data_IF_385956283982
#
_entry.id   IF_385956283982
#
_cell.length_a   1.000
_cell.length_b   1.000
_cell.length_c   1.000
_cell.angle_alpha   90.00
_cell.angle_beta   90.00
_cell.angle_gamma   90.00
#
_symmetry.space_group_name_H-M   'P 1'
#
loop_
_entity.id
_entity.type
_entity.pdbx_description
1 polymer ?
#
# COMPACT_ATOMS: atom_id res chain seq x y z
N UNK A 1 1.19 -26.02 -3.21
CA UNK A 1 0.11 -25.81 -2.00
C UNK A 1 0.40 -24.64 -1.98
N UNK A 2 -0.76 -23.54 -1.77
CA UNK A 2 -0.42 -22.14 -1.82
C UNK A 2 -0.74 -22.22 -0.48
N UNK A 3 0.30 -21.04 -0.20
CA UNK A 3 0.66 -20.21 1.02
C UNK A 3 -0.75 -20.32 2.50
N UNK A 4 -1.55 -19.87 1.45
CA UNK A 4 -3.35 -20.10 2.42
C UNK A 4 -3.79 -21.16 2.61
N UNK A 5 -3.38 -22.82 2.14
CA UNK A 5 -3.77 -23.80 2.31
C UNK A 5 -2.35 -24.00 3.27
N UNK A 6 -1.31 -23.74 3.75
CA UNK A 6 -0.67 -24.21 4.97
C UNK A 6 -1.14 -23.44 6.04
N UNK A 7 -1.53 -21.69 5.84
CA UNK A 7 -1.97 -21.12 6.83
C UNK A 7 -3.50 -21.75 7.24
N UNK A 8 -4.44 -22.03 6.20
CA UNK A 8 -5.73 -22.74 7.30
C UNK A 8 -5.55 -23.87 7.66
N UNK A 9 -4.61 -24.88 7.55
CA UNK A 9 -3.73 -26.01 8.11
C UNK A 9 -3.47 -25.40 9.64
N UNK A 10 -2.89 -24.70 9.57
CA UNK A 10 -2.29 -23.96 11.05
C UNK A 10 -2.99 -23.40 11.96
N UNK A 11 -3.93 -23.02 11.51
CA UNK A 11 -5.28 -22.28 12.14
C UNK A 11 -6.30 -23.54 12.57
N UNK A 12 -6.11 -24.35 11.76
CA UNK A 12 -7.48 -25.54 12.84
C UNK A 12 -6.61 -26.51 13.41
N UNK A 13 -5.05 -26.64 13.11
CA UNK A 13 -4.42 -27.26 13.93
C UNK A 13 -4.34 -27.03 15.61
N UNK A 14 -3.83 -25.50 14.99
CA UNK A 14 -3.56 -24.77 16.99
C UNK A 14 -5.19 -24.62 17.50
N UNK A 15 -6.15 -24.27 17.14
CA UNK A 15 -7.80 -24.35 17.66
C UNK A 15 -7.47 -25.81 18.64
N UNK A 16 -7.14 -26.66 17.38
CA UNK A 16 -7.58 -28.14 18.15
C UNK A 16 -6.59 -28.45 19.16
N UNK A 17 -5.75 -28.22 19.74
CA UNK A 17 -4.54 -28.70 20.41
C UNK A 17 -3.92 -28.01 21.57
N UNK A 18 -5.06 -27.16 22.05
CA UNK A 18 -4.67 -26.71 23.11
C UNK A 18 -5.24 -26.53 24.36
N UNK A 19 -4.69 -27.11 25.84
CA UNK A 19 -5.99 -27.77 26.60
C UNK A 19 -6.31 -27.06 27.70
N UNK A 20 -5.85 -25.95 27.80
CA UNK A 20 -6.07 -24.84 28.93
C UNK A 20 -7.54 -24.10 28.41
N UNK A 21 -8.29 -23.89 29.08
CA UNK A 21 -9.41 -23.01 28.55
C UNK A 21 -8.82 -21.34 28.51
N UNK A 22 -8.36 -20.71 29.51
CA UNK A 22 -8.00 -19.39 29.35
C UNK A 22 -6.42 -19.01 28.74
N UNK A 23 -5.86 -19.78 29.03
CA UNK A 23 -4.70 -19.48 28.24
C UNK A 23 -5.05 -19.72 26.38
N UNK A 24 -5.81 -20.95 26.47
CA UNK A 24 -6.36 -21.09 24.87
C UNK A 24 -6.86 -19.94 24.24
N UNK A 25 -7.34 -18.88 25.55
CA UNK A 25 -8.57 -17.97 24.69
C UNK A 25 -7.35 -16.61 24.00
N UNK A 26 -6.56 -16.37 25.29
CA UNK A 26 -5.54 -15.59 25.12
C UNK A 26 -4.53 -15.41 23.97
N UNK A 27 -3.88 -16.87 24.02
CA UNK A 27 -2.74 -17.55 22.89
C UNK A 27 -3.98 -17.71 21.44
N UNK A 28 -4.77 -17.69 20.99
CA UNK A 28 -5.91 -17.75 20.64
C UNK A 28 -6.04 -16.77 19.60
N UNK A 29 -6.38 -15.77 20.59
CA UNK A 29 -6.40 -13.76 20.12
C UNK A 29 -5.19 -13.62 19.53
N UNK A 30 -4.03 -13.81 20.14
CA UNK A 30 -2.52 -13.05 20.03
C UNK A 30 -2.35 -13.74 17.92
N UNK A 31 -2.46 -15.45 18.10
CA UNK A 31 -2.95 -15.51 16.44
C UNK A 31 -3.69 -15.31 15.60
N UNK A 32 -4.85 -15.36 15.89
CA UNK A 32 -5.62 -14.31 15.00
C UNK A 32 -5.46 -13.20 14.80
N UNK A 33 -4.81 -12.06 15.64
CA UNK A 33 -4.54 -11.17 15.62
C UNK A 33 -3.18 -10.83 14.95
N UNK A 34 -2.03 -11.78 14.94
CA UNK A 34 -0.96 -11.89 14.41
C UNK A 34 -1.75 -12.13 12.76
N UNK A 35 -2.10 -13.34 12.69
CA UNK A 35 -2.91 -13.73 11.24
C UNK A 35 -3.59 -12.44 10.21
N UNK A 36 -4.22 -11.74 11.01
CA UNK A 36 -4.96 -10.53 10.84
C UNK A 36 -4.22 -9.76 10.27
N UNK A 37 -2.90 -9.46 11.10
CA UNK A 37 -2.10 -7.88 10.41
C UNK A 37 -1.21 -9.06 9.31
N UNK A 38 -0.60 -9.86 9.54
CA UNK A 38 -0.06 -10.52 8.52
C UNK A 38 -0.65 -11.01 6.76
N UNK A 39 -2.14 -11.29 6.68
CA UNK A 39 -3.28 -11.19 5.74
C UNK A 39 -3.16 -9.76 5.10
N UNK A 40 -3.75 -8.77 6.09
CA UNK A 40 -4.03 -7.20 5.71
C UNK A 40 -2.41 -6.86 4.56
N UNK A 41 -1.09 -7.17 5.37
CA UNK A 41 -0.70 -6.82 4.73
C UNK A 41 0.42 -7.39 3.63
N UNK A 42 -0.15 -8.68 3.52
CA UNK A 42 -0.40 -9.73 2.19
C UNK A 42 -1.40 -8.93 0.95
N UNK A 43 -2.39 -9.31 1.40
CA UNK A 43 -3.50 -8.32 0.68
C UNK A 43 -2.56 -7.16 -0.36
N UNK A 44 -2.27 -5.97 0.68
CA UNK A 44 -1.66 -5.11 0.37
C UNK A 44 -0.40 -5.45 -0.75
N UNK A 45 0.25 -6.14 -0.48
CA UNK A 45 1.78 -6.43 -0.98
C UNK A 45 1.12 -7.04 -2.51
N UNK A 46 -0.01 -7.69 -2.30
CA UNK A 46 -0.41 -8.02 -4.03
C UNK A 46 -0.87 -7.44 -4.45
N UNK A 47 -1.29 -6.65 -4.42
CA UNK A 47 -1.92 -5.30 -4.98
C UNK A 47 -1.02 -4.15 -5.35
N UNK A 48 0.16 -4.08 -4.87
CA UNK A 48 1.47 -3.39 -5.24
C UNK A 48 2.23 -4.04 -5.73
N UNK A 49 2.19 -5.01 -6.08
CA UNK A 49 2.67 -6.09 -6.61
C UNK A 49 1.98 -5.96 -8.67
N UNK A 50 0.96 -6.31 -8.08
CA UNK A 50 0.09 -6.44 -9.52
C UNK A 50 0.25 -4.70 -10.24
N UNK A 51 -0.01 -4.02 -9.50
CA UNK A 51 0.31 -2.77 -10.02
C UNK A 51 1.55 -2.27 -10.65
N UNK A 52 2.68 -2.61 -9.86
CA UNK A 52 4.00 -2.40 -10.28
C UNK A 52 4.65 -3.44 -11.86
N UNK A 53 3.33 -4.47 -11.42
CA UNK A 53 4.05 -5.36 -12.49
C UNK A 53 3.29 -4.44 -13.95
N UNK A 54 1.94 -4.00 -13.86
CA UNK A 54 1.32 -3.75 -15.26
C UNK A 54 2.07 -2.34 -15.66
N UNK A 55 2.26 -1.71 -14.58
CA UNK A 55 2.72 -0.40 -14.92
C UNK A 55 4.02 -0.75 -15.67
N UNK A 56 5.28 -1.55 -15.33
CA UNK A 56 6.31 -1.99 -15.51
C UNK A 56 6.32 -2.39 -17.09
N UNK A 57 5.37 -3.08 -17.44
CA UNK A 57 5.28 -3.84 -18.42
C UNK A 57 4.40 -2.56 -19.28
N UNK A 58 3.46 -1.91 -19.12
CA UNK A 58 3.41 -0.92 -19.83
C UNK A 58 4.03 0.66 -20.34
N UNK A 59 5.22 0.43 -19.33
CA UNK A 59 6.24 1.34 -19.31
C UNK A 59 6.96 1.27 -20.36
N UNK A 60 7.95 -0.33 -19.99
CA UNK A 60 9.16 -0.56 -20.94
C UNK A 60 7.98 -1.51 -21.98
N UNK A 61 7.34 -1.25 -22.97
CA UNK A 61 6.50 -1.11 -24.04
C UNK A 61 6.91 -0.16 -25.00
N UNK A 62 7.63 -0.26 -26.31
CA UNK A 62 7.35 0.67 -27.27
C UNK A 62 6.50 1.82 -27.08
N UNK A 63 6.68 2.87 -27.48
CA UNK A 63 5.54 3.87 -27.60
C UNK A 63 4.16 4.05 -28.71
N UNK A 64 4.84 3.85 -29.87
CA UNK A 64 3.93 3.22 -30.99
C UNK A 64 2.73 1.81 -30.25
N UNK A 65 3.61 1.12 -29.56
CA UNK A 65 2.82 -0.20 -29.25
C UNK A 65 1.68 -0.01 -28.21
N UNK A 66 2.23 0.91 -27.44
CA UNK A 66 1.32 1.34 -26.19
C UNK A 66 -0.33 0.48 -26.07
N UNK A 67 -0.60 1.76 -27.28
CA UNK A 67 -2.16 1.14 -27.47
C UNK A 67 -2.94 0.35 -28.01
N UNK A 68 -2.07 -0.92 -27.71
CA UNK A 68 -2.60 -1.96 -28.72
C UNK A 68 -2.28 -2.87 -27.44
N UNK A 69 -2.10 -2.71 -26.28
CA UNK A 69 -1.88 -3.60 -24.93
C UNK A 69 -2.98 -3.96 -24.55
N UNK A 70 -4.20 -3.23 -24.46
CA UNK A 70 -5.14 -3.24 -23.83
C UNK A 70 -4.90 -4.06 -22.39
N UNK A 71 -5.49 -5.08 -22.05
CA UNK A 71 -5.62 -5.78 -21.22
C UNK A 71 -4.44 -6.36 -20.41
N UNK A 72 -3.14 -6.49 -21.36
CA UNK A 72 -1.99 -7.15 -21.65
C UNK A 72 -1.29 -7.17 -20.12
N UNK A 73 -1.01 -5.72 -19.88
CA UNK A 73 -0.31 -5.69 -18.75
C UNK A 73 -1.19 -5.55 -17.51
N UNK A 74 -2.06 -5.37 -17.24
CA UNK A 74 -2.99 -5.98 -16.29
C UNK A 74 -2.60 -8.09 -15.82
N UNK A 75 -2.72 -8.49 -17.04
CA UNK A 75 -3.07 -9.89 -16.87
C UNK A 75 -1.91 -10.49 -16.63
N UNK A 76 -0.55 -9.59 -16.84
CA UNK A 76 0.39 -9.89 -16.64
C UNK A 76 1.48 -9.84 -15.77
N UNK A 77 1.10 -8.72 -14.89
CA UNK A 77 0.77 -8.68 -13.77
C UNK A 77 0.44 -9.09 -12.25
N UNK A 78 -0.89 -9.67 -13.18
CA UNK A 78 -1.80 -10.73 -12.34
C UNK A 78 -0.97 -12.16 -11.97
N UNK A 79 -0.66 -12.06 -13.13
CA UNK A 79 -0.58 -13.57 -13.49
C UNK A 79 1.20 -14.00 -12.65
N UNK A 80 1.91 -12.61 -12.84
CA UNK A 80 3.37 -12.52 -12.21
C UNK A 80 3.67 -12.31 -11.13
N UNK A 81 2.67 -11.67 -10.10
CA UNK A 81 1.98 -11.99 -8.72
C UNK A 81 1.73 -13.53 -8.05
N UNK A 82 0.78 -13.92 -9.18
CA UNK A 82 0.20 -14.98 -8.57
C UNK A 82 0.87 -16.41 -8.74
N UNK A 83 1.56 -16.11 -9.71
CA UNK A 83 2.54 -17.74 -9.78
C UNK A 83 3.71 -17.67 -9.77
N UNK A 84 4.60 -16.49 -9.65
CA UNK A 84 6.28 -16.57 -9.42
C UNK A 84 6.67 -15.36 -8.23
N UNK A 85 5.97 -14.76 -7.52
CA UNK A 85 5.86 -13.57 -6.47
C UNK A 85 5.27 -14.02 -5.38
N UNK A 86 4.71 -14.80 -4.93
CA UNK A 86 3.57 -15.09 -4.12
C UNK A 86 4.72 -15.39 -2.79
N UNK A 87 5.92 -16.27 -2.86
CA UNK A 87 6.81 -15.84 -2.25
C UNK A 87 7.36 -14.62 -1.18
N UNK A 88 7.82 -14.51 -2.54
CA UNK A 88 8.48 -12.61 -1.83
C UNK A 88 7.44 -11.99 -1.61
N UNK A 89 6.06 -11.74 -1.21
CA UNK A 89 4.94 -10.65 -1.10
C UNK A 89 5.08 -11.64 0.37
N UNK A 90 4.92 -12.96 0.68
CA UNK A 90 4.71 -13.41 1.76
C UNK A 90 5.64 -12.96 2.84
N UNK A 91 6.74 -13.03 2.18
CA UNK A 91 8.19 -13.08 3.39
C UNK A 91 8.25 -11.09 4.05
N UNK A 92 7.76 -10.07 3.00
CA UNK A 92 7.80 -8.74 2.89
C UNK A 92 6.72 -8.95 4.01
N UNK A 93 5.52 -9.21 3.57
CA UNK A 93 4.52 -8.80 4.41
C UNK A 93 4.25 -9.70 5.76
N UNK A 94 5.20 -10.77 6.03
CA UNK A 94 5.35 -11.50 7.59
C UNK A 94 6.03 -10.30 8.49
N UNK A 95 7.46 -9.91 7.64
CA UNK A 95 8.51 -8.81 8.30
C UNK A 95 7.50 -7.68 8.64
N UNK A 96 6.66 -7.33 7.66
CA UNK A 96 5.69 -6.29 8.00
C UNK A 96 4.70 -6.42 9.25
N UNK A 97 3.84 -7.56 9.11
CA UNK A 97 3.44 -7.92 10.39
C UNK A 97 4.06 -8.23 11.76
N UNK A 98 5.07 -8.78 12.08
CA UNK A 98 6.07 -8.68 13.08
C UNK A 98 5.87 -7.60 13.62
N UNK A 99 6.44 -6.60 12.83
CA UNK A 99 6.59 -5.16 13.81
C UNK A 99 5.41 -4.35 14.10
N UNK A 100 4.30 -4.65 13.18
CA UNK A 100 2.78 -4.34 13.50
C UNK A 100 2.81 -4.83 14.85
N UNK A 101 2.87 -5.92 15.09
CA UNK A 101 2.85 -7.21 16.11
C UNK A 101 2.87 -6.41 17.50
N UNK A 102 4.58 -6.24 17.45
CA UNK A 102 5.04 -5.80 18.50
C UNK A 102 4.85 -4.20 19.19
N UNK A 103 4.58 -3.42 17.88
CA UNK A 103 3.71 -2.16 18.23
C UNK A 103 2.71 -2.51 18.79
N UNK A 104 1.56 -3.12 18.70
CA UNK A 104 0.57 -3.09 19.62
C UNK A 104 0.45 -3.88 20.74
N UNK A 105 1.49 -5.08 20.61
CA UNK A 105 1.85 -5.54 21.90
C UNK A 105 1.92 -4.68 23.12
N UNK A 106 3.06 -3.63 22.40
CA UNK A 106 3.73 -2.38 23.25
C UNK A 106 2.33 -1.63 23.79
N UNK A 107 1.63 -1.67 23.01
CA UNK A 107 0.39 0.04 23.03
C UNK A 107 -0.30 -1.04 24.40
N UNK A 108 -0.58 -2.27 24.18
CA UNK A 108 -1.87 -3.13 24.91
C UNK A 108 -0.51 -3.02 26.30
N UNK A 109 0.89 -3.57 26.87
CA UNK A 109 1.53 -3.15 27.49
C UNK A 109 1.51 -1.69 28.42
N UNK A 110 1.31 -1.05 27.82
CA UNK A 110 0.95 0.67 28.03
C UNK A 110 -0.03 0.56 28.85
N UNK A 111 -1.33 -0.48 28.52
CA UNK A 111 -2.40 0.20 28.51
C UNK A 111 -2.75 -0.97 30.24
N UNK A 112 -2.12 -1.88 30.29
CA UNK A 112 -2.06 -2.87 31.63
C UNK A 112 -0.67 -1.90 32.26
N UNK A 113 0.13 -1.50 32.13
CA UNK A 113 0.98 -0.93 32.82
C UNK A 113 0.07 0.43 33.67
N UNK A 114 -0.82 0.99 33.17
CA UNK A 114 -1.78 2.33 33.56
C UNK A 114 -2.66 1.84 34.48
N UNK A 115 -3.57 0.48 34.50
CA UNK A 115 -4.22 -0.13 34.82
C UNK A 115 -3.82 -0.45 36.58
N UNK A 116 -2.57 -0.92 36.49
CA UNK A 116 -1.78 -1.70 37.55
C UNK A 116 -0.89 -0.34 38.25
N UNK A 117 -1.49 1.37 37.48
CA UNK A 117 -1.05 2.68 38.32
C UNK A 117 0.46 2.52 37.99
N UNK A 118 0.90 1.68 36.88
CA UNK A 118 2.88 1.63 37.19
C UNK A 118 3.14 2.81 35.83
N UNK A 119 3.13 4.34 36.65
CA UNK A 119 3.78 5.32 35.22
C UNK A 119 4.70 5.03 34.50
N UNK A 120 5.68 5.00 35.75
CA UNK A 120 6.67 4.49 34.66
C UNK A 120 6.85 3.83 33.56
N UNK A 121 6.48 2.09 33.92
CA UNK A 121 6.38 1.26 32.59
C UNK A 121 5.50 2.03 31.73
N UNK A 122 4.09 2.24 32.22
CA UNK A 122 3.70 3.07 31.15
C UNK A 122 4.05 3.78 29.88
N UNK A 123 5.07 4.82 30.68
CA UNK A 123 5.99 5.73 29.63
C UNK A 123 6.96 5.12 28.69
N UNK A 124 7.64 4.11 29.10
CA UNK A 124 8.54 3.38 28.74
C UNK A 124 7.67 3.05 27.49
N UNK A 125 6.54 2.04 27.94
CA UNK A 125 6.25 1.12 26.44
C UNK A 125 5.50 2.33 25.64
N UNK A 126 4.91 3.29 25.61
CA UNK A 126 4.43 4.48 25.04
C UNK A 126 5.78 5.06 24.10
N UNK A 127 7.30 4.73 24.61
CA UNK A 127 7.98 5.64 23.82
C UNK A 127 8.86 4.42 23.01
N UNK A 128 8.72 3.38 23.74
CA UNK A 128 8.67 1.91 22.41
C UNK A 128 7.78 1.86 21.33
N UNK A 129 6.81 2.11 21.84
CA UNK A 129 5.76 1.77 20.65
C UNK A 129 5.83 2.79 19.59
N UNK A 130 6.42 4.19 20.28
CA UNK A 130 6.38 5.17 19.32
C UNK A 130 7.42 4.90 18.14
N UNK A 131 9.03 4.42 18.66
CA UNK A 131 9.73 3.85 17.90
C UNK A 131 9.50 2.82 17.21
N UNK A 132 8.90 1.79 17.40
CA UNK A 132 8.32 0.74 16.50
C UNK A 132 7.57 1.33 15.43
N UNK A 133 6.53 2.32 15.83
CA UNK A 133 5.46 2.99 14.75
C UNK A 133 6.60 3.81 13.75
N UNK A 134 8.02 4.14 13.98
CA UNK A 134 9.18 5.19 13.11
C UNK A 134 9.13 3.47 12.63
N UNK A 135 9.55 2.02 12.94
CA UNK A 135 10.26 1.54 12.25
C UNK A 135 8.87 0.71 11.30
N UNK A 136 8.21 0.67 11.93
CA UNK A 136 7.11 0.25 10.73
C UNK A 136 6.74 1.15 9.41
N UNK A 137 6.97 2.37 9.25
CA UNK A 137 7.12 3.52 8.16
C UNK A 137 8.17 3.00 7.63
N UNK A 138 9.05 2.75 7.83
CA UNK A 138 10.50 2.46 7.27
C UNK A 138 10.48 1.24 6.62
N UNK A 139 9.51 -0.29 7.01
CA UNK A 139 9.62 -1.45 6.56
C UNK A 139 8.30 -1.62 5.28
N UNK A 140 7.19 -0.30 5.56
CA UNK A 140 6.01 -0.36 4.85
C UNK A 140 7.12 0.56 3.28
N UNK A 141 7.74 1.46 3.83
CA UNK A 141 8.37 2.14 2.32
C UNK A 141 9.41 1.02 2.06
N UNK A 142 10.38 0.93 2.62
CA UNK A 142 11.26 -0.55 1.65
C UNK A 142 10.30 -1.83 0.88
N UNK A 143 9.32 -2.26 1.41
CA UNK A 143 8.32 -3.54 1.17
C UNK A 143 7.83 -2.89 -0.05
N UNK A 144 7.37 -1.73 -0.16
CA UNK A 144 6.68 -1.12 -1.35
C UNK A 144 7.54 -1.29 -2.36
N UNK A 145 8.72 -0.40 -2.14
CA UNK A 145 9.88 -0.21 -3.33
C UNK A 145 10.26 -1.06 -3.32
N UNK A 146 10.74 -2.17 -2.46
CA UNK A 146 11.63 -3.77 -3.02
C UNK A 146 10.22 -4.79 -3.79
N UNK A 147 8.84 -4.33 -3.82
CA UNK A 147 7.55 -4.87 -4.18
C UNK A 147 7.66 -4.44 -6.36
N UNK A 148 8.38 -3.70 -6.08
CA UNK A 148 8.56 -2.04 -7.22
C UNK A 148 9.50 -2.89 -8.04
N UNK A 149 10.42 -2.77 -7.60
CA UNK A 149 11.69 -3.64 -8.21
C UNK A 149 11.73 -4.74 -8.11
N UNK A 150 11.00 -5.64 -7.59
CA UNK A 150 10.74 -7.28 -7.65
C UNK A 150 10.14 -7.45 -9.52
N UNK A 151 8.73 -6.28 -9.42
CA UNK A 151 7.96 -6.34 -10.06
C UNK A 151 9.02 -6.02 -11.75
N UNK A 152 9.97 -5.16 -11.64
CA UNK A 152 10.77 -4.85 -12.67
C UNK A 152 11.80 -5.44 -13.45
N UNK A 153 12.15 -6.36 -11.85
CA UNK A 153 13.86 -7.00 -12.37
C UNK A 153 13.56 -8.33 -12.38
N UNK A 154 12.19 -9.51 -11.99
CA UNK A 154 11.93 -10.49 -11.55
C UNK A 154 13.04 -11.06 -10.35
N UNK A 155 13.51 -10.43 -9.64
CA UNK A 155 14.60 -10.92 -8.19
C UNK A 155 13.70 -11.12 -7.43
N UNK A 156 14.64 -11.98 -6.01
CA UNK A 156 14.00 -12.01 -4.69
C UNK A 156 13.98 -11.36 -3.84
N UNK A 157 13.11 -11.03 -2.92
CA UNK A 157 12.98 -10.14 -1.89
C UNK A 157 13.77 -9.40 -1.51
N UNK A 158 14.63 -10.05 -0.85
CA UNK A 158 16.02 -9.45 -0.44
C UNK A 158 17.56 -8.52 -1.38
N UNK A 159 17.50 -9.06 -2.53
CA UNK A 159 17.85 -8.84 -3.25
C UNK A 159 16.83 -7.62 -4.24
N UNK A 160 15.79 -7.34 -4.34
CA UNK A 160 14.72 -6.51 -4.61
C UNK A 160 15.07 -5.09 -3.80
N UNK A 161 15.03 -5.29 -2.56
CA UNK A 161 15.33 -4.35 -1.12
C UNK A 161 16.62 -3.51 -1.14
N UNK A 162 17.64 -5.21 -1.45
CA UNK A 162 18.84 -3.69 -1.40
C UNK A 162 19.27 -3.05 -2.66
N UNK A 163 18.52 -3.31 -3.90
CA UNK A 163 18.06 -2.65 -5.10
C UNK A 163 17.57 -1.64 -4.67
N UNK A 164 16.54 -1.36 -4.01
CA UNK A 164 15.30 -0.61 -4.09
C UNK A 164 16.05 0.14 -3.12
N UNK A 165 16.85 0.30 -2.33
CA UNK A 165 17.26 1.08 -0.94
C UNK A 165 18.51 1.80 -1.97
N UNK A 166 19.03 1.16 -2.68
CA UNK A 166 20.39 1.70 -3.04
C UNK A 166 19.94 2.58 -4.11
N UNK A 167 19.09 2.38 -5.30
CA UNK A 167 18.49 3.17 -6.03
C UNK A 167 17.86 4.30 -5.34
N UNK A 168 17.41 4.57 -4.53
CA UNK A 168 16.63 5.87 -3.79
C UNK A 168 17.91 6.30 -3.20
N UNK A 169 18.80 6.17 -2.53
CA UNK A 169 20.09 6.60 -1.75
C UNK A 169 20.81 7.20 -2.88
N UNK A 170 21.09 6.61 -4.14
CA UNK A 170 22.32 7.55 -5.37
C UNK A 170 21.08 8.26 -6.00
N UNK A 171 19.56 8.28 -6.03
CA UNK A 171 18.88 9.28 -6.91
C UNK A 171 17.80 9.93 -6.03
N UNK A 172 18.28 10.29 -4.78
CA UNK A 172 17.54 10.46 -3.37
C UNK A 172 16.88 12.32 -3.78
N UNK A 173 17.89 12.99 -4.49
CA UNK A 173 17.27 14.49 -4.77
C UNK A 173 16.07 14.27 -5.40
N UNK A 174 16.41 13.83 -6.76
CA UNK A 174 15.63 13.72 -7.87
C UNK A 174 14.25 12.92 -7.33
N UNK A 175 14.46 11.38 -6.74
CA UNK A 175 13.64 10.98 -5.81
C UNK A 175 12.45 11.02 -5.01
N UNK A 176 12.94 12.21 -4.56
CA UNK A 176 12.14 13.51 -3.79
C UNK A 176 11.64 14.64 -4.42
N UNK A 177 12.51 14.94 -5.08
CA UNK A 177 11.44 16.19 -6.10
C UNK A 177 9.89 15.01 -7.03
N UNK A 178 10.15 14.10 -6.95
CA UNK A 178 9.43 13.47 -7.95
C UNK A 178 8.53 13.10 -7.08
N UNK A 179 9.01 12.30 -6.01
CA UNK A 179 7.95 12.06 -4.35
C UNK A 179 6.77 12.92 -3.97
N UNK A 180 7.53 14.37 -4.43
CA UNK A 180 7.03 15.34 -3.97
C UNK A 180 5.52 15.79 -4.96
N UNK A 181 6.19 15.70 -6.16
CA UNK A 181 5.14 16.08 -7.56
C UNK A 181 3.62 14.82 -6.87
N UNK A 182 4.29 13.36 -6.58
CA UNK A 182 3.59 12.16 -7.02
C UNK A 182 2.38 12.44 -5.76
N UNK A 183 2.63 12.99 -4.73
CA UNK A 183 2.29 13.54 -3.31
C UNK A 183 1.16 14.78 -3.56
N UNK A 184 1.50 15.49 -4.44
CA UNK A 184 1.19 16.60 -4.73
C UNK A 184 -0.09 16.30 -5.93
N UNK A 185 -0.22 16.09 -7.02
CA UNK A 185 -0.91 14.93 -7.26
C UNK A 185 -2.00 14.23 -6.66
N UNK A 186 -1.76 13.57 -6.14
CA UNK A 186 -2.69 12.77 -4.78
C UNK A 186 -3.05 13.66 -4.05
N UNK A 187 -2.72 14.47 -3.55
CA UNK A 187 -3.51 15.95 -2.67
C UNK A 187 -4.78 16.31 -3.74
N UNK A 188 -4.16 16.68 -4.39
CA UNK A 188 -5.16 17.42 -5.61
C UNK A 188 -6.60 16.23 -6.20
N UNK A 189 -6.01 15.43 -6.78
CA UNK A 189 -6.85 13.90 -7.04
C UNK A 189 -7.86 13.98 -5.83
N UNK A 190 -7.03 13.36 -4.16
CA UNK A 190 -8.32 13.61 -3.32
C UNK A 190 -9.00 14.58 -2.68
N UNK A 191 -8.52 15.61 -3.11
CA UNK A 191 -9.44 16.88 -2.60
C UNK A 191 -10.37 16.94 -3.63
N UNK A 192 -10.38 16.92 -4.87
CA UNK A 192 -11.31 16.92 -6.37
C UNK A 192 -12.34 15.95 -6.01
N UNK A 193 -12.40 14.42 -5.60
CA UNK A 193 -13.13 13.28 -5.03
C UNK A 193 -13.79 13.34 -3.92
N UNK A 194 -13.19 14.17 -3.15
CA UNK A 194 -13.96 14.39 -1.71
C UNK A 194 -14.96 15.90 -2.08
N UNK A 195 -14.37 16.71 -2.52
CA UNK A 195 -15.84 17.58 -3.25
C UNK A 195 -16.52 17.27 -3.61
N UNK A 196 -16.30 17.04 -5.14
CA UNK A 196 -17.17 15.95 -5.50
C UNK A 196 -18.40 15.45 -5.18
N UNK A 197 -17.91 14.43 -3.63
CA UNK A 197 -18.61 13.51 -2.67
C UNK A 197 -19.28 14.36 -1.75
N UNK A 198 -19.39 15.89 -1.47
CA UNK A 198 -19.28 16.94 -0.49
C UNK A 198 -20.70 17.27 -1.48
N UNK A 199 -20.71 18.05 -2.26
CA UNK A 199 -21.27 18.64 -3.31
C UNK A 199 -22.35 17.90 -3.71
N UNK A 200 -21.73 16.67 -3.70
CA UNK A 200 -23.22 15.57 -4.24
C UNK A 200 -24.19 15.46 -3.17
N UNK A 201 -23.44 14.62 -1.94
CA UNK A 201 -24.16 14.47 -0.60
C UNK A 201 -24.85 15.84 -0.30
N UNK A 202 -24.35 17.07 -0.39
CA UNK A 202 -25.25 18.25 0.28
C UNK A 202 -26.80 18.80 -1.04
N UNK A 203 -26.41 18.16 -2.31
CA UNK A 203 -27.72 18.02 -3.40
C UNK A 203 -28.24 17.16 -2.95
N UNK A 204 -28.52 15.94 -2.91
CA UNK A 204 -29.04 14.63 -2.59
C UNK A 204 -30.20 15.59 -1.50
N UNK A 205 -28.98 15.74 0.00
CA UNK A 205 -29.86 16.42 1.13
C UNK A 205 -30.83 17.12 0.88
N UNK A 206 -30.35 18.19 -0.33
CA UNK A 206 -31.53 19.57 -0.23
C UNK A 206 -32.73 18.82 -1.25
N UNK A 207 -32.42 18.00 -2.42
CA UNK A 207 -33.43 17.76 -2.88
C UNK A 207 -34.05 16.62 -2.27
N UNK A 208 -33.96 15.93 -1.59
CA UNK A 208 -34.35 15.00 -0.66
C UNK A 208 -35.38 15.44 0.32
N UNK A 209 -35.28 16.85 0.87
CA UNK A 209 -36.02 17.85 1.75
C UNK A 209 -37.21 18.33 0.90
N UNK A 210 -36.63 18.88 -0.04
CA UNK A 210 -37.56 19.82 -1.27
C UNK A 210 -38.75 18.54 -1.69
N UNK A 211 -38.36 17.34 -2.51
CA UNK A 211 -39.30 16.58 -3.21
C UNK A 211 -40.29 15.34 -2.14
N UNK A 212 -39.69 15.29 -0.81
CA UNK A 212 -39.78 14.58 0.06
C UNK A 212 -40.78 15.05 1.38
N UNK A 213 -41.34 16.32 1.64
CA UNK A 213 -41.58 17.07 2.47
C UNK A 213 -42.90 16.41 3.17
N UNK A 214 -42.16 15.68 4.39
CA UNK A 214 -43.53 14.96 5.06
C UNK A 214 -43.28 13.88 5.24
N UNK A 215 -42.75 13.27 4.38
CA UNK A 215 -43.07 11.36 4.30
C UNK A 215 -41.87 10.41 4.67
N UNK A 216 -40.21 11.28 4.77
CA UNK A 216 -39.27 10.94 5.21
C UNK A 216 -39.17 11.39 6.64
N UNK A 217 -39.11 10.29 7.47
CA UNK A 217 -38.58 10.80 8.91
C UNK A 217 -37.37 11.65 9.21
N UNK A 218 -36.14 10.49 7.78
CA UNK A 218 -34.82 11.31 8.21
C UNK A 218 -34.16 11.24 6.85
N UNK A 219 -33.40 12.02 6.33
CA UNK A 219 -32.74 11.80 4.86
C UNK A 219 -31.37 11.62 5.13
N UNK A 220 -30.83 11.95 6.75
CA UNK A 220 -29.47 12.28 7.33
C UNK A 220 -28.70 10.38 7.29
N UNK A 221 -29.83 9.48 7.56
CA UNK A 221 -29.10 8.29 7.53
C UNK A 221 -28.44 7.67 5.64
N UNK A 222 -29.65 7.67 5.16
CA UNK A 222 -28.97 7.28 3.61
C UNK A 222 -27.67 8.08 3.14
N UNK A 223 -27.79 9.67 3.40
CA UNK A 223 -26.83 10.45 2.94
C UNK A 223 -25.29 9.87 3.40
N UNK A 224 -25.31 9.51 4.98
CA UNK A 224 -23.91 9.26 5.70
C UNK A 224 -23.80 7.76 4.82
N UNK A 225 -24.35 6.84 5.08
CA UNK A 225 -24.19 5.70 4.13
C UNK A 225 -23.45 5.83 2.72
N UNK A 226 -23.92 6.88 1.74
CA UNK A 226 -23.53 7.62 0.67
C UNK A 226 -22.24 8.07 0.67
N UNK A 227 -21.96 8.42 1.71
CA UNK A 227 -20.63 9.83 2.11
C UNK A 227 -19.86 8.67 2.52
N UNK A 228 -20.21 7.81 3.06
CA UNK A 228 -18.74 6.63 3.82
C UNK A 228 -18.22 5.48 2.72
N UNK A 229 -19.72 4.84 1.75
CA UNK A 229 -18.99 4.02 0.41
C UNK A 229 -18.25 5.08 -0.44
N UNK A 230 -18.73 6.10 -0.56
CA UNK A 230 -18.02 7.15 -1.50
C UNK A 230 -16.64 7.59 -1.36
N UNK A 231 -16.76 7.57 0.00
CA UNK A 231 -15.26 7.82 0.74
C UNK A 231 -14.09 6.54 0.58
N UNK A 232 -15.06 5.43 0.37
CA UNK A 232 -13.91 4.29 0.53
C UNK A 232 -13.82 4.12 -0.88
N UNK A 233 -14.76 4.37 -1.45
CA UNK A 233 -14.22 3.68 -3.07
C UNK A 233 -13.17 4.70 -3.15
N UNK A 234 -13.49 6.48 -3.17
CA UNK A 234 -12.08 7.35 -3.65
C UNK A 234 -10.76 7.14 -3.23
N UNK A 235 -10.95 6.64 -1.80
CA UNK A 235 -9.38 5.85 -0.70
C UNK A 235 -9.02 4.78 -2.18
N UNK A 236 -9.48 3.93 -2.14
CA UNK A 236 -9.22 2.73 -3.08
C UNK A 236 -8.60 3.35 -4.65
N UNK A 237 -9.24 4.47 -5.07
CA UNK A 237 -8.96 4.68 -6.05
C UNK A 237 -7.72 5.13 -5.98
N UNK A 238 -7.27 6.42 -5.67
CA UNK A 238 -6.11 7.16 -4.71
C UNK A 238 -5.56 6.70 -4.47
N UNK A 239 -4.92 5.64 -3.93
CA UNK A 239 -3.95 4.81 -3.57
C UNK A 239 -3.69 3.64 -4.42
N UNK A 240 -4.40 2.93 -5.62
CA UNK A 240 -4.72 2.45 -6.95
C UNK A 240 -3.96 3.84 -7.95
N UNK A 241 -3.85 4.90 -7.63
CA UNK A 241 -3.16 5.87 -8.38
C UNK A 241 -1.78 5.99 -8.05
N UNK A 242 -1.86 6.38 -6.49
CA UNK A 242 -0.61 6.43 -5.95
C UNK A 242 0.25 5.59 -6.11
N UNK A 243 0.35 4.44 -6.06
CA UNK A 243 0.71 3.44 -6.67
C UNK A 243 1.19 2.83 -8.15
N UNK A 244 0.95 3.34 -8.73
CA UNK A 244 0.94 3.54 -10.25
C UNK A 244 2.00 4.64 -10.94
N UNK A 245 1.73 5.90 -9.94
CA UNK A 245 2.90 7.06 -10.15
C UNK A 245 3.95 6.75 -9.82
N UNK A 246 3.82 5.93 -8.35
CA UNK A 246 5.72 5.49 -7.22
C UNK A 246 6.06 4.85 -8.50
N UNK A 247 4.90 3.73 -9.12
CA UNK A 247 5.80 2.74 -10.35
C UNK A 247 6.43 3.21 -11.10
N UNK A 248 5.89 4.07 -11.90
CA UNK A 248 5.86 5.05 -12.93
C UNK A 248 7.37 5.74 -13.05
N UNK A 249 7.60 6.58 -12.08
CA UNK A 249 9.01 7.03 -11.54
C UNK A 249 10.12 6.36 -11.59
N UNK A 250 9.83 5.21 -10.33
CA UNK A 250 11.10 3.87 -10.61
C UNK A 250 11.46 3.30 -11.61
N UNK A 251 10.21 3.24 -12.62
CA UNK A 251 10.45 2.54 -13.78
C UNK A 251 11.36 3.56 -14.88
N UNK A 252 11.27 4.90 -14.58
CA UNK A 252 12.19 5.74 -15.23
C UNK A 252 13.34 6.10 -14.59
N UNK A 253 13.36 5.99 -13.19
CA UNK A 253 14.62 5.77 -12.81
C UNK A 253 15.61 4.67 -13.22
N UNK A 254 14.95 3.83 -13.41
CA UNK A 254 15.78 2.39 -13.75
C UNK A 254 15.82 2.65 -15.36
N UNK A 255 15.26 2.83 -16.08
CA UNK A 255 14.92 2.97 -17.39
C UNK A 255 16.56 4.02 -17.89
N UNK A 256 16.43 4.91 -17.08
CA UNK A 256 17.57 6.20 -17.25
C UNK A 256 18.73 4.99 -16.63
N UNK A 257 19.34 4.53 -15.67
CA UNK A 257 20.40 4.19 -15.07
C UNK A 257 20.84 2.70 -16.36
N UNK A 258 19.78 2.46 -16.47
CA UNK A 258 20.09 1.23 -17.80
C UNK A 258 20.54 1.41 -19.18
N UNK A 259 19.84 2.83 -19.45
CA UNK A 259 20.08 3.31 -20.79
C UNK A 259 21.47 4.98 -20.63
N UNK A 260 21.89 4.76 -19.60
CA UNK A 260 22.93 5.82 -19.85
C UNK A 260 24.02 6.00 -20.94
N UNK A 261 24.67 4.88 -21.06
CA UNK A 261 24.96 4.77 -22.17
C UNK A 261 24.64 5.14 -23.67
N UNK A 262 23.27 5.33 -23.66
CA UNK A 262 22.80 5.66 -24.97
C UNK A 262 21.70 7.31 -24.73
N UNK A 263 22.19 7.92 -23.74
CA UNK A 263 21.57 9.45 -23.55
C UNK A 263 20.30 9.32 -22.83
N UNK A 264 20.44 8.38 -22.20
CA UNK A 264 18.86 8.56 -21.32
C UNK A 264 17.70 7.74 -21.28
N UNK A 265 16.82 7.69 -20.63
CA UNK A 265 15.29 6.81 -20.70
C UNK A 265 14.71 6.87 -21.89
N UNK A 266 14.70 5.21 -22.79
CA UNK A 266 14.25 5.75 -24.10
C UNK A 266 12.65 5.12 -24.01
N UNK A 267 12.11 4.57 -22.82
CA UNK A 267 10.61 3.96 -23.00
C UNK A 267 9.54 5.06 -22.30
N UNK A 268 10.64 6.51 -22.08
CA UNK A 268 9.80 7.48 -21.00
C UNK A 268 8.99 8.65 -22.01
N UNK A 269 7.50 8.68 -21.61
CA UNK A 269 6.56 9.44 -22.00
C UNK A 269 6.94 10.28 -22.75
N UNK A 270 6.56 11.29 -23.65
CA UNK A 270 7.30 12.37 -24.33
C UNK A 270 6.75 13.66 -23.43
N UNK A 271 5.56 13.75 -22.70
CA UNK A 271 5.48 14.62 -21.76
C UNK A 271 5.86 14.42 -20.55
N UNK A 272 6.45 13.36 -19.97
CA UNK A 272 7.13 13.20 -18.96
C UNK A 272 9.20 13.95 -19.05
N UNK A 273 9.57 13.00 -20.27
CA UNK A 273 10.63 13.57 -20.84
C UNK A 273 10.69 14.91 -20.89
N UNK A 274 9.73 15.75 -21.78
CA UNK A 274 9.73 17.08 -21.72
C UNK A 274 9.86 17.86 -20.28
N UNK A 275 9.27 17.67 -19.49
CA UNK A 275 8.92 18.49 -18.05
C UNK A 275 10.10 18.27 -17.27
N UNK A 276 11.12 16.77 -17.50
CA UNK A 276 12.60 16.56 -16.73
C UNK A 276 13.62 17.44 -18.04
N UNK A 277 13.47 17.30 -18.80
CA UNK A 277 14.62 18.17 -19.50
C UNK A 277 14.33 20.14 -19.40
N UNK A 278 13.34 20.29 -18.67
CA UNK A 278 12.86 21.49 -18.52
C UNK A 278 13.56 21.69 -17.24
N UNK A 279 13.28 20.76 -16.12
CA UNK A 279 13.69 21.31 -14.76
C UNK A 279 15.11 20.48 -14.87
N UNK A 280 16.05 19.69 -15.68
CA UNK A 280 17.40 18.96 -15.41
C UNK A 280 18.70 20.60 -15.55
N UNK A 281 17.83 21.56 -16.26
CA UNK A 281 18.91 22.30 -16.60
C UNK A 281 18.73 23.76 -15.31
N UNK A 282 17.90 23.57 -14.58
CA UNK A 282 18.40 24.25 -13.23
C UNK A 282 18.67 23.36 -12.36
#
# INVERSE_FOLDING_TARGET
MGWWAVWLIAVCFTVSNVPDAKIKTDALFAYEFFSLLWVNAFVIAFGQMIIAGAVGVWYFTPNDAKGSLGTKPLRTGIKNAVIYHQGTLAFGSFVLAIVQFIKWWLRYLAKQAKLQHNKVMTVLFKILSYCVACFEKCIKFLNKNAYIQTALLGTKFCTSAKNAFFLILRNAARIGVLGAIGNAVRLFGYLFIMGKLGATAAAGYFITLEMYDGEINSPVVPIIIFVVVGYVVGKLITNVFGLAVDSMLQCFVADEELNKASGGAQCTPPLLKKFLDKNSKR
#
